data_IF_450895324259
#
_entry.id   IF_450895324259
#
_cell.length_a   1.000
_cell.length_b   1.000
_cell.length_c   1.000
_cell.angle_alpha   90.00
_cell.angle_beta   90.00
_cell.angle_gamma   90.00
#
_symmetry.space_group_name_H-M   'P 1'
#
loop_
_entity.id
_entity.type
_entity.pdbx_description
1 polymer ?
#
# COMPACT_ATOMS: atom_id res chain seq x y z
N UNK A 1 54.56 -59.56 25.81
CA UNK A 1 53.83 -60.41 25.05
C UNK A 1 52.39 -60.04 24.98
N UNK A 2 51.89 -59.50 23.65
CA UNK A 2 50.90 -59.89 22.73
C UNK A 2 49.42 -59.92 23.52
N UNK A 3 48.57 -59.30 23.24
CA UNK A 3 48.04 -59.36 21.56
C UNK A 3 46.49 -58.47 22.26
N UNK A 4 46.43 -57.26 21.81
CA UNK A 4 45.16 -56.96 20.92
C UNK A 4 43.61 -57.02 20.88
N UNK A 5 42.98 -55.71 20.61
CA UNK A 5 41.87 -55.44 20.09
C UNK A 5 40.48 -56.72 20.98
N UNK A 6 39.32 -55.59 21.22
CA UNK A 6 38.35 -54.97 20.30
C UNK A 6 37.60 -53.69 21.09
N UNK A 7 37.49 -52.85 20.51
CA UNK A 7 37.40 -51.44 20.56
C UNK A 7 35.86 -51.02 19.80
N UNK A 8 34.70 -51.43 21.00
CA UNK A 8 33.23 -51.39 19.78
C UNK A 8 32.89 -49.87 20.25
N UNK A 9 33.07 -49.07 19.27
CA UNK A 9 32.28 -47.68 18.78
C UNK A 9 31.12 -48.00 18.75
N UNK A 10 30.27 -47.73 20.23
CA UNK A 10 28.93 -47.22 20.13
C UNK A 10 28.67 -45.99 19.40
N UNK A 11 28.39 -45.61 18.19
CA UNK A 11 27.89 -44.16 18.05
C UNK A 11 26.57 -44.15 18.39
N UNK A 12 26.67 -43.69 19.41
CA UNK A 12 25.34 -42.97 19.86
C UNK A 12 24.56 -41.65 19.25
N UNK A 13 23.63 -42.16 18.27
CA UNK A 13 22.95 -41.13 17.40
C UNK A 13 21.96 -40.14 18.63
N UNK A 14 22.51 -38.84 18.60
CA UNK A 14 21.63 -37.88 19.85
C UNK A 14 21.19 -37.10 18.15
N UNK A 15 20.01 -37.42 17.99
CA UNK A 15 18.78 -36.43 17.88
C UNK A 15 18.44 -36.09 18.41
N UNK A 16 19.35 -34.37 18.36
CA UNK A 16 18.52 -32.92 19.18
C UNK A 16 17.42 -32.54 17.86
N UNK A 17 16.35 -33.27 18.15
CA UNK A 17 14.93 -32.20 17.66
C UNK A 17 14.96 -30.81 17.81
N UNK A 18 15.22 -30.81 16.14
CA UNK A 18 14.79 -29.37 15.79
C UNK A 18 12.83 -29.29 15.90
N UNK A 19 12.70 -28.78 17.07
CA UNK A 19 11.29 -28.19 17.07
C UNK A 19 11.25 -27.32 16.18
N UNK A 20 10.63 -27.67 14.78
CA UNK A 20 10.72 -26.80 13.77
C UNK A 20 9.90 -25.54 14.25
N UNK A 21 10.93 -24.55 14.24
CA UNK A 21 10.29 -22.88 14.03
C UNK A 21 9.59 -23.31 12.23
N UNK A 22 8.69 -23.15 12.01
CA UNK A 22 7.70 -23.05 11.12
C UNK A 22 8.17 -21.37 11.55
N UNK A 23 9.16 -20.98 10.79
CA UNK A 23 8.53 -19.10 10.62
C UNK A 23 7.48 -19.17 9.71
N UNK A 24 6.20 -18.97 10.71
CA UNK A 24 5.84 -18.54 9.50
C UNK A 24 5.72 -17.63 8.71
N UNK A 25 5.60 -17.57 7.83
CA UNK A 25 5.50 -16.74 6.73
C UNK A 25 4.39 -16.16 6.95
N UNK A 26 4.46 -14.92 7.83
CA UNK A 26 2.88 -14.52 7.39
C UNK A 26 2.74 -13.95 6.00
N UNK A 27 1.75 -13.61 5.25
CA UNK A 27 1.61 -13.51 3.97
C UNK A 27 2.15 -12.21 3.66
N UNK A 28 3.20 -11.79 3.07
CA UNK A 28 3.93 -10.31 2.72
C UNK A 28 3.05 -9.58 2.12
N UNK A 29 2.42 -8.61 2.64
CA UNK A 29 1.17 -7.77 2.44
C UNK A 29 2.57 -6.55 1.45
N UNK A 30 1.76 -6.32 0.05
CA UNK A 30 2.69 -5.51 -0.48
C UNK A 30 1.67 -4.32 -0.59
N UNK A 31 1.88 -2.84 -0.59
CA UNK A 31 1.47 -2.17 -0.83
C UNK A 31 1.54 -1.80 -2.44
N UNK A 32 0.59 -1.62 -3.16
CA UNK A 32 0.75 -0.98 -4.72
C UNK A 32 0.45 -0.08 -5.19
N UNK A 33 1.23 0.64 -5.84
CA UNK A 33 1.19 1.72 -6.50
C UNK A 33 0.67 2.87 -5.68
N UNK A 34 0.77 3.33 -4.43
CA UNK A 34 0.90 4.50 -3.78
C UNK A 34 1.61 6.18 -5.02
N UNK A 35 0.75 6.70 -5.12
CA UNK A 35 0.92 7.88 -6.37
C UNK A 35 0.86 9.00 -5.65
N UNK A 36 1.66 9.93 -4.76
CA UNK A 36 1.95 10.96 -4.48
C UNK A 36 1.76 12.35 -5.53
N UNK A 37 0.85 12.80 -5.54
CA UNK A 37 0.49 14.03 -6.06
C UNK A 37 0.76 15.40 -5.19
N UNK A 38 1.55 16.58 -5.72
CA UNK A 38 2.47 17.16 -5.12
C UNK A 38 1.43 18.45 -5.83
N UNK A 39 0.05 19.21 -5.33
CA UNK A 39 -0.11 20.77 -5.75
C UNK A 39 0.26 21.95 -4.50
N UNK A 40 1.27 22.58 -4.69
CA UNK A 40 1.62 23.63 -4.13
C UNK A 40 0.72 25.19 -4.95
N UNK A 41 0.69 25.61 -3.98
CA UNK A 41 0.16 27.18 -4.41
C UNK A 41 0.89 27.80 -5.40
N UNK A 42 1.96 27.63 -5.46
CA UNK A 42 3.11 28.11 -6.07
C UNK A 42 4.03 27.08 -6.62
N UNK A 43 5.07 27.17 -7.46
CA UNK A 43 6.49 26.14 -8.03
C UNK A 43 7.07 26.26 -6.52
N UNK A 44 7.04 24.91 -5.84
CA UNK A 44 7.96 25.04 -4.49
C UNK A 44 8.47 23.99 -4.65
N UNK A 45 10.12 24.03 -3.52
CA UNK A 45 10.58 23.00 -3.58
C UNK A 45 10.07 21.93 -2.45
N UNK A 46 9.50 20.88 -2.44
CA UNK A 46 8.74 19.49 -1.59
C UNK A 46 10.01 18.51 -1.16
N UNK A 47 10.09 18.00 0.11
CA UNK A 47 10.62 16.95 0.57
C UNK A 47 9.66 16.31 0.89
N UNK A 48 9.82 15.14 0.82
CA UNK A 48 8.79 13.74 0.98
C UNK A 48 9.76 12.72 1.54
N UNK A 49 9.25 12.12 2.49
CA UNK A 49 9.87 10.99 3.18
C UNK A 49 8.69 9.95 3.14
N UNK A 50 8.74 8.94 3.40
CA UNK A 50 7.86 7.31 3.72
C UNK A 50 8.50 6.69 4.35
N UNK A 51 8.01 6.38 5.77
CA UNK A 51 8.11 5.87 7.00
C UNK A 51 6.98 4.33 6.70
N UNK A 52 7.68 3.51 6.30
CA UNK A 52 7.14 1.96 6.64
C UNK A 52 7.87 1.23 7.23
N UNK A 53 7.00 0.31 8.46
CA UNK A 53 7.64 -0.52 9.32
C UNK A 53 8.36 -2.19 8.28
N UNK A 54 7.94 -1.98 6.91
CA UNK A 54 8.75 -3.33 6.24
C UNK A 54 9.25 -2.12 5.32
N UNK A 55 9.31 -2.61 3.81
CA UNK A 55 10.23 -2.15 2.86
C UNK A 55 10.24 -1.50 1.70
N UNK A 56 10.85 -0.44 1.06
CA UNK A 56 10.53 -0.10 -0.25
C UNK A 56 10.98 -0.91 -0.97
N UNK A 57 9.71 -1.71 -2.23
CA UNK A 57 10.35 -2.26 -2.63
C UNK A 57 10.51 -1.43 -4.38
N UNK A 58 9.67 -0.62 -4.74
CA UNK A 58 9.24 0.26 -6.44
C UNK A 58 9.65 1.64 -6.01
N UNK A 59 10.11 2.10 -6.35
CA UNK A 59 10.44 3.74 -6.39
C UNK A 59 10.45 5.03 -8.11
N UNK A 60 9.96 5.25 -8.13
CA UNK A 60 10.06 6.57 -9.25
C UNK A 60 9.49 7.69 -8.72
N UNK A 61 10.60 8.75 -8.81
CA UNK A 61 11.73 9.03 -9.44
C UNK A 61 12.98 8.03 -8.06
N UNK A 62 14.06 7.62 -8.37
CA UNK A 62 14.73 6.69 -7.45
C UNK A 62 14.88 7.50 -5.77
N UNK A 63 14.04 7.08 -4.81
CA UNK A 63 14.32 7.23 -3.41
C UNK A 63 15.41 8.18 -3.02
N UNK A 64 16.32 6.75 -2.70
CA UNK A 64 17.18 7.23 -2.03
C UNK A 64 17.01 7.26 -0.68
N UNK A 65 17.73 8.57 0.04
CA UNK A 65 17.29 8.71 1.26
C UNK A 65 15.90 9.58 1.33
N UNK A 66 14.94 9.59 0.04
CA UNK A 66 13.75 10.49 0.40
C UNK A 66 13.75 11.37 -1.16
N UNK A 67 12.79 11.98 -1.46
CA UNK A 67 12.44 12.78 -2.72
C UNK A 67 12.46 14.35 -2.22
N UNK A 68 13.68 15.11 -2.79
CA UNK A 68 13.56 16.66 -2.34
C UNK A 68 13.34 17.18 -3.47
N UNK A 69 11.96 17.69 -4.62
CA UNK A 69 12.10 17.75 -5.37
C UNK A 69 11.24 19.09 -5.83
N UNK A 70 11.02 19.87 -7.11
CA UNK A 70 10.37 20.82 -7.32
C UNK A 70 8.78 20.71 -7.97
N UNK A 71 8.11 21.04 -7.36
CA UNK A 71 6.64 20.53 -7.92
C UNK A 71 5.97 21.93 -7.83
N UNK A 72 5.29 22.10 -9.51
CA UNK A 72 4.47 22.89 -10.02
C UNK A 72 2.91 22.52 -9.25
N UNK A 73 1.87 23.96 -9.51
CA UNK A 73 0.49 23.96 -9.08
C UNK A 73 -0.22 22.64 -9.61
N UNK A 74 0.33 22.56 -11.15
CA UNK A 74 -0.13 21.35 -11.53
C UNK A 74 0.03 19.66 -11.45
N UNK A 75 0.94 19.55 -10.46
CA UNK A 75 1.79 18.43 -9.97
C UNK A 75 3.17 17.61 -10.81
N UNK A 76 3.31 18.76 -11.98
CA UNK A 76 4.54 18.57 -12.52
C UNK A 76 5.65 18.45 -11.62
N UNK A 77 6.37 17.43 -11.41
CA UNK A 77 7.71 17.18 -10.66
C UNK A 77 8.66 17.09 -11.10
N UNK A 78 9.96 18.02 -11.27
CA UNK A 78 11.09 17.85 -11.82
C UNK A 78 11.13 18.49 -13.33
N UNK A 79 10.27 18.93 -13.68
CA UNK A 79 9.67 19.56 -15.21
C UNK A 79 9.60 17.52 -16.06
N UNK A 80 9.31 16.66 -15.37
CA UNK A 80 8.75 14.80 -15.84
C UNK A 80 8.12 14.28 -15.46
N UNK A 81 8.20 14.27 -13.81
CA UNK A 81 6.79 13.22 -13.12
C UNK A 81 5.58 14.27 -12.86
N UNK A 82 4.67 13.53 -12.99
CA UNK A 82 3.39 13.90 -12.38
C UNK A 82 3.27 13.46 -11.26
N UNK A 83 3.97 12.25 -11.06
CA UNK A 83 3.69 12.29 -9.41
C UNK A 83 4.94 11.44 -8.48
N UNK A 84 5.03 11.73 -7.26
CA UNK A 84 6.08 10.32 -6.95
C UNK A 84 5.30 9.26 -6.76
N UNK A 85 6.26 8.09 -6.34
CA UNK A 85 5.37 7.27 -6.67
C UNK A 85 6.11 6.18 -5.50
N UNK A 86 5.74 4.75 -5.27
CA UNK A 86 6.46 3.50 -4.44
C UNK A 86 5.58 2.75 -4.47
N UNK A 87 6.43 1.67 -4.36
CA UNK A 87 5.67 0.24 -3.13
C UNK A 87 6.43 0.01 -2.32
N UNK A 88 5.61 -1.14 -1.21
CA UNK A 88 6.48 -1.11 -0.13
C UNK A 88 6.21 -2.75 0.45
N UNK A 89 6.68 -3.70 1.06
CA UNK A 89 6.22 -4.96 1.66
C UNK A 89 5.94 -4.62 2.96
N UNK A 90 4.74 -5.05 3.51
CA UNK A 90 4.66 -4.77 4.90
C UNK A 90 4.67 -5.59 5.71
N UNK A 91 4.66 -5.68 7.02
CA UNK A 91 4.92 -7.05 7.92
C UNK A 91 3.85 -7.50 8.83
N UNK A 92 2.84 -6.94 8.96
CA UNK A 92 1.63 -7.17 9.48
C UNK A 92 0.07 -6.17 9.17
N UNK A 93 -0.61 -6.35 8.33
CA UNK A 93 -2.02 -5.45 8.89
C UNK A 93 -3.06 -6.27 9.07
N UNK A 94 -3.78 -5.13 9.84
CA UNK A 94 -5.24 -4.72 10.40
C UNK A 94 -6.08 -4.39 9.41
N UNK A 95 -6.51 -5.08 9.20
CA UNK A 95 -7.60 -4.44 7.59
C UNK A 95 -8.91 -3.89 8.30
N UNK A 96 -9.16 -2.99 8.07
CA UNK A 96 -10.66 -1.76 8.86
C UNK A 96 -11.96 -2.86 8.83
N UNK A 97 -12.94 -3.02 9.55
CA UNK A 97 -14.35 -3.89 9.31
C UNK A 97 -15.35 -3.60 8.52
N UNK A 98 -15.07 -2.31 7.93
CA UNK A 98 -16.16 -1.71 7.30
C UNK A 98 -15.61 -1.52 5.30
N UNK A 99 -16.62 -1.55 4.93
CA UNK A 99 -16.27 -1.45 2.80
C UNK A 99 -17.54 -1.52 2.22
N UNK A 100 -17.08 -2.11 1.08
CA UNK A 100 -18.12 -2.24 -0.24
C UNK A 100 -17.83 -3.66 -0.92
N UNK A 101 -18.93 -4.41 -1.05
CA UNK A 101 -18.43 -5.54 -2.02
C UNK A 101 -19.43 -5.68 -3.07
N UNK A 102 -18.73 -4.96 -4.38
CA UNK A 102 -19.21 -4.64 -5.83
C UNK A 102 -18.99 -5.73 -6.44
N UNK A 103 -19.68 -6.17 -7.53
CA UNK A 103 -19.50 -7.03 -8.44
C UNK A 103 -18.39 -6.25 -9.42
N UNK A 104 -17.81 -7.31 -10.12
CA UNK A 104 -17.05 -7.17 -11.26
C UNK A 104 -17.19 -5.95 -12.57
N UNK A 105 -18.61 -6.65 -12.70
CA UNK A 105 -19.19 -5.32 -13.24
C UNK A 105 -19.79 -4.19 -13.41
N UNK A 106 -19.69 -4.28 -11.92
CA UNK A 106 -20.07 -2.24 -11.20
C UNK A 106 -18.30 -2.13 -11.12
N UNK A 107 -17.40 -2.50 -11.14
CA UNK A 107 -16.68 -1.74 -10.02
C UNK A 107 -16.24 -1.10 -10.57
N UNK A 108 -15.76 -0.38 -12.24
CA UNK A 108 -15.59 0.74 -12.92
C UNK A 108 -16.58 1.62 -12.62
N UNK A 109 -17.67 1.52 -12.36
CA UNK A 109 -18.78 2.72 -11.94
C UNK A 109 -18.65 2.98 -10.76
N UNK A 110 -18.50 1.78 -9.78
CA UNK A 110 -17.91 2.08 -8.25
C UNK A 110 -17.12 3.09 -7.99
N UNK A 111 -16.08 3.06 -8.94
CA UNK A 111 -14.33 3.91 -8.63
C UNK A 111 -14.82 5.01 -9.21
N UNK A 112 -16.14 5.43 -10.04
CA UNK A 112 -16.41 6.86 -10.95
C UNK A 112 -17.22 7.34 -9.65
N UNK A 113 -18.19 6.35 -8.56
CA UNK A 113 -18.94 7.11 -7.78
C UNK A 113 -18.15 6.94 -6.66
N UNK A 114 -17.51 6.74 -6.23
CA UNK A 114 -17.18 6.70 -4.73
C UNK A 114 -15.66 7.40 -4.64
N UNK A 115 -14.55 7.26 -5.45
CA UNK A 115 -13.34 7.94 -5.95
C UNK A 115 -13.34 9.73 -5.49
N UNK A 116 -14.55 9.89 -6.03
CA UNK A 116 -14.76 11.55 -6.09
C UNK A 116 -15.37 12.20 -4.27
N UNK A 117 -16.29 10.79 -3.90
CA UNK A 117 -16.82 11.18 -2.72
C UNK A 117 -15.36 10.93 -1.48
N UNK A 118 -14.11 10.23 -1.97
CA UNK A 118 -13.37 10.46 -1.04
C UNK A 118 -12.07 11.40 -1.18
N UNK A 119 -12.24 12.53 -2.15
CA UNK A 119 -11.53 13.71 -2.85
C UNK A 119 -10.68 13.12 -3.70
N UNK A 120 -10.87 12.48 -4.51
CA UNK A 120 -9.96 12.15 -5.90
C UNK A 120 -10.22 13.41 -7.10
N UNK A 121 -9.49 13.69 -7.55
CA UNK A 121 -10.17 14.63 -9.03
C UNK A 121 -10.32 13.56 -10.31
N UNK A 122 -10.62 14.25 -11.17
CA UNK A 122 -10.95 13.39 -12.65
C UNK A 122 -9.49 12.93 -12.83
N UNK A 123 -8.40 13.45 -13.14
CA UNK A 123 -6.84 12.85 -13.67
C UNK A 123 -6.68 11.68 -12.26
N UNK A 124 -6.32 11.82 -11.00
CA UNK A 124 -6.16 10.74 -10.27
C UNK A 124 -7.13 9.93 -10.54
N UNK A 125 -8.57 9.97 -10.39
CA UNK A 125 -9.42 8.81 -10.80
C UNK A 125 -9.06 7.81 -11.93
N UNK A 126 -8.83 8.51 -12.97
CA UNK A 126 -8.72 7.96 -14.75
C UNK A 126 -7.42 7.02 -14.32
N UNK A 127 -6.28 7.72 -13.79
CA UNK A 127 -5.40 6.54 -13.53
C UNK A 127 -5.35 5.82 -12.30
N UNK A 128 -6.04 5.88 -11.11
CA UNK A 128 -6.02 5.11 -10.40
C UNK A 128 -6.94 3.88 -10.95
N UNK A 129 -7.90 4.03 -11.35
CA UNK A 129 -9.27 3.01 -12.41
C UNK A 129 -8.04 2.40 -13.89
N UNK A 130 -7.01 3.20 -14.29
CA UNK A 130 -6.47 2.48 -15.47
C UNK A 130 -5.79 1.23 -14.53
N UNK A 131 -4.92 1.38 -13.29
CA UNK A 131 -4.01 0.44 -12.96
C UNK A 131 -5.07 -0.48 -11.79
N UNK A 132 -6.11 -0.35 -11.33
CA UNK A 132 -6.51 -1.31 -10.46
C UNK A 132 -7.23 -2.12 -11.50
N UNK A 133 -7.96 -1.88 -12.44
CA UNK A 133 -9.01 -2.71 -13.68
C UNK A 133 -7.71 -3.75 -14.21
N UNK A 134 -6.94 -3.18 -14.04
CA UNK A 134 -5.91 -4.51 -14.93
C UNK A 134 -5.04 -5.22 -13.86
N UNK A 135 -4.82 -4.55 -12.27
CA UNK A 135 -4.31 -5.30 -11.67
C UNK A 135 -4.47 -6.22 -10.51
N UNK A 136 -6.01 -6.05 -10.60
CA UNK A 136 -7.33 -7.27 -9.81
C UNK A 136 -7.51 -8.17 -10.53
N UNK A 137 -7.11 -9.40 -10.01
CA UNK A 137 -7.41 -10.59 -10.10
C UNK A 137 -9.03 -10.88 -10.75
N UNK A 138 -9.08 -11.18 -11.57
CA UNK A 138 -10.47 -11.69 -11.82
C UNK A 138 -11.52 -12.71 -11.03
N UNK A 139 -12.44 -12.14 -10.74
CA UNK A 139 -13.77 -12.04 -9.99
C UNK A 139 -15.19 -11.95 -9.71
N UNK A 140 -15.96 -12.63 -9.01
CA UNK A 140 -17.58 -12.22 -9.29
C UNK A 140 -17.22 -11.12 -8.58
N UNK A 141 -17.12 -10.79 -7.49
CA UNK A 141 -17.59 -9.69 -6.44
C UNK A 141 -15.67 -9.15 -6.08
N UNK A 142 -15.83 -8.39 -5.62
CA UNK A 142 -14.53 -7.82 -4.56
C UNK A 142 -15.24 -7.14 -3.24
N UNK A 143 -14.59 -7.52 -2.23
CA UNK A 143 -14.61 -6.74 -0.90
C UNK A 143 -13.77 -5.53 -1.04
N UNK A 144 -14.12 -4.37 -1.02
CA UNK A 144 -12.94 -3.15 -1.02
C UNK A 144 -12.81 -2.63 0.48
N UNK A 145 -12.02 -2.15 0.60
CA UNK A 145 -11.58 -1.47 2.43
C UNK A 145 -10.76 -0.75 1.89
N UNK A 146 -11.22 0.54 2.72
CA UNK A 146 -10.56 1.83 2.65
C UNK A 146 -9.63 1.68 3.96
N UNK A 147 -8.18 1.82 4.17
CA UNK A 147 -6.85 1.69 5.01
C UNK A 147 -7.41 3.12 5.55
N UNK A 148 -7.67 2.76 6.69
CA UNK A 148 -7.94 4.28 7.86
C UNK A 148 -6.49 5.12 8.07
N UNK A 149 -7.07 6.27 8.52
CA UNK A 149 -5.80 7.12 9.28
C UNK A 149 -4.79 6.50 9.78
N UNK A 150 -4.94 4.85 10.92
CA UNK A 150 -4.33 4.57 12.20
C UNK A 150 -3.57 3.77 10.77
N UNK A 151 -4.16 2.71 10.08
CA UNK A 151 -3.24 2.08 8.83
C UNK A 151 -1.85 3.15 8.83
N UNK A 152 -2.15 3.67 7.99
CA UNK A 152 -1.16 4.75 6.87
C UNK A 152 -0.31 4.88 8.45
N UNK A 153 -0.73 6.11 9.06
CA UNK A 153 0.25 6.28 10.07
C UNK A 153 1.26 5.54 10.69
N UNK A 154 0.78 4.02 11.11
CA UNK A 154 1.46 2.84 11.35
C UNK A 154 2.76 2.51 10.27
N UNK A 155 1.91 2.17 9.39
CA UNK A 155 2.91 1.16 8.25
C UNK A 155 3.30 2.46 7.19
N UNK A 156 2.86 3.26 6.96
CA UNK A 156 3.14 4.24 5.58
C UNK A 156 2.84 5.57 5.70
N UNK A 157 3.36 5.55 6.92
CA UNK A 157 2.90 7.73 7.41
C UNK A 157 4.18 8.28 6.49
N UNK A 158 3.85 9.52 5.71
CA UNK A 158 4.35 10.29 5.21
C UNK A 158 4.81 11.82 5.62
N UNK A 159 5.90 11.90 6.07
CA UNK A 159 6.85 13.19 6.23
C UNK A 159 7.09 14.27 4.95
N UNK A 160 6.01 15.10 5.00
CA UNK A 160 6.12 16.44 4.02
C UNK A 160 6.42 17.87 4.28
N UNK A 161 7.50 18.43 3.74
CA UNK A 161 7.85 19.53 4.06
C UNK A 161 8.14 20.36 2.33
N UNK A 162 7.04 21.70 2.71
CA UNK A 162 6.59 22.41 3.53
C UNK A 162 5.52 21.29 3.51
N UNK A 163 4.49 21.61 5.29
CA UNK A 163 3.60 20.79 5.53
C UNK A 163 2.52 21.42 5.06
N UNK A 164 1.73 20.26 3.96
CA UNK A 164 0.45 20.29 3.27
C UNK A 164 -0.71 20.68 4.13
N UNK A 165 -1.67 21.64 3.73
CA UNK A 165 -2.89 22.62 4.28
C UNK A 165 -3.86 21.24 4.48
N UNK A 166 -4.00 20.70 3.04
CA UNK A 166 -4.45 19.30 2.95
C UNK A 166 -3.88 17.85 2.72
N UNK A 167 -3.79 17.09 3.25
CA UNK A 167 -3.64 15.76 2.62
C UNK A 167 -4.61 14.56 2.76
N UNK A 168 -4.71 14.26 1.22
CA UNK A 168 -5.64 13.47 1.21
C UNK A 168 -5.35 12.00 0.91
N UNK A 169 -5.40 10.66 1.33
CA UNK A 169 -4.75 9.71 1.05
C UNK A 169 -6.28 8.74 0.86
N UNK A 170 -5.54 7.60 -0.36
CA UNK A 170 -6.85 6.73 -0.57
C UNK A 170 -6.10 5.39 -1.32
N UNK A 171 -5.94 5.03 -0.06
CA UNK A 171 -5.38 3.45 -0.39
C UNK A 171 -6.69 2.49 -0.29
N UNK A 172 -6.64 1.81 -1.06
CA UNK A 172 -8.04 0.41 -0.85
C UNK A 172 -7.11 -0.60 -0.74
N UNK A 173 -7.91 -1.54 0.40
CA UNK A 173 -7.61 -2.83 0.05
C UNK A 173 -8.49 -3.83 -0.60
N UNK A 174 -8.09 -4.94 -1.53
CA UNK A 174 -8.80 -5.28 -2.26
C UNK A 174 -8.60 -6.96 -1.97
N UNK A 175 -10.21 -7.31 -2.02
CA UNK A 175 -9.74 -9.30 -2.21
C UNK A 175 -10.94 -9.77 -3.12
N UNK A 176 -10.50 -10.36 -3.71
CA UNK A 176 -11.26 -11.39 -4.85
C UNK A 176 -12.45 -12.37 -4.00
N UNK A 177 -13.55 -12.36 -4.17
CA UNK A 177 -14.90 -13.25 -3.36
C UNK A 177 -15.98 -13.56 -4.74
N UNK A 178 -16.37 -14.89 -4.61
CA UNK A 178 -17.53 -15.56 -5.20
C UNK A 178 -18.94 -15.58 -5.17
N UNK A 179 -18.91 -14.88 -3.61
CA UNK A 179 -20.17 -14.94 -3.18
C UNK A 179 -19.96 -13.70 -2.30
N UNK A 180 -21.28 -12.73 -2.55
CA UNK A 180 -21.40 -11.64 -1.84
C UNK A 180 -21.96 -11.74 -0.52
N UNK A 181 -21.66 -10.93 -0.12
CA UNK A 181 -21.86 -10.23 1.28
C UNK A 181 -22.44 -9.01 1.62
N UNK A 182 -23.08 -8.79 3.01
CA UNK A 182 -22.84 -7.22 3.24
C UNK A 182 -22.52 -6.41 4.01
N UNK A 183 -21.65 -5.76 3.86
CA UNK A 183 -20.41 -5.14 4.87
C UNK A 183 -21.50 -3.87 4.80
N UNK A 184 -20.65 -3.22 6.62
CA UNK A 184 -20.99 -1.61 6.44
C UNK A 184 -20.48 -0.72 5.90
N UNK A 185 -21.07 0.49 5.11
CA UNK A 185 -20.04 1.32 4.38
C UNK A 185 -19.30 2.16 5.43
N UNK A 186 -18.35 2.64 4.94
CA UNK A 186 -17.97 3.66 6.01
C UNK A 186 -18.28 4.96 5.59
N UNK A 187 -18.48 5.83 7.07
CA UNK A 187 -18.67 6.68 7.01
C UNK A 187 -17.86 7.74 6.03
N UNK A 188 -18.08 8.44 5.09
CA UNK A 188 -17.21 9.08 3.96
C UNK A 188 -17.80 10.72 4.46
N UNK A 189 -16.52 11.72 4.52
CA UNK A 189 -16.60 13.43 4.54
C UNK A 189 -15.59 13.32 3.34
N UNK A 190 -16.32 13.88 2.66
CA UNK A 190 -15.92 14.62 1.25
C UNK A 190 -14.67 15.57 1.18
N UNK A 191 -13.12 15.11 1.36
CA UNK A 191 -12.00 16.58 2.09
C UNK A 191 -11.89 17.69 0.80
N UNK A 192 -12.05 18.78 1.10
CA UNK A 192 -12.44 20.24 0.37
C UNK A 192 -10.18 20.27 0.70
N UNK A 193 -10.22 20.40 -1.20
CA UNK A 193 -8.70 20.55 -1.53
C UNK A 193 -8.66 22.40 -0.91
N UNK A 194 -8.23 22.80 -0.06
CA UNK A 194 -7.51 23.88 0.17
C UNK A 194 -5.97 24.27 0.53
N UNK A 195 -5.23 25.50 0.23
CA UNK A 195 -4.06 25.23 0.10
C UNK A 195 -3.03 24.46 -0.65
N UNK A 196 -1.84 24.10 -0.10
CA UNK A 196 -0.95 23.28 -0.75
C UNK A 196 -1.87 21.84 -0.65
N UNK A 197 -1.72 21.21 -1.35
CA UNK A 197 -2.38 20.04 -1.02
C UNK A 197 -1.78 18.62 -1.64
N UNK A 198 -1.52 17.32 -1.00
CA UNK A 198 -0.62 16.29 -1.18
C UNK A 198 -2.42 15.55 -1.42
N UNK A 199 -1.94 14.96 -2.55
CA UNK A 199 -2.94 13.62 -2.46
C UNK A 199 -2.00 12.46 -2.87
N UNK A 200 -2.43 11.09 -2.09
CA UNK A 200 -1.42 9.39 -2.60
C UNK A 200 -3.12 8.60 -2.81
N UNK A 201 -2.75 8.19 -3.41
CA UNK A 201 -3.62 6.94 -3.80
C UNK A 201 -3.08 5.85 -4.23
N UNK A 202 -3.63 4.47 -3.73
CA UNK A 202 -2.91 3.41 -3.85
C UNK A 202 -3.95 1.86 -3.55
N UNK A 203 -3.62 1.14 -2.73
CA UNK A 203 -4.09 -0.27 -2.45
C UNK A 203 -3.26 -1.29 -1.85
N UNK A 204 -4.07 -2.61 -1.76
CA UNK A 204 -3.29 -4.08 -1.72
C UNK A 204 -4.17 -4.58 -1.77
N UNK A 205 -4.04 -6.16 -2.40
CA UNK A 205 -4.59 -7.10 -2.86
C UNK A 205 -4.37 -8.47 -1.72
N UNK A 206 -5.53 -8.65 -0.87
CA UNK A 206 -5.61 -9.65 -0.06
C UNK A 206 -5.84 -11.13 -0.94
N UNK A 207 -4.74 -11.88 -0.51
CA UNK A 207 -4.98 -12.96 -0.81
C UNK A 207 -5.62 -14.23 -0.09
#
# INVERSE_FOLDING_TARGET
MRTLWYVLLIVGLLIVGVAGYEILFAPNMSIKKPAIYLYPEQTTTVSVRVRTDGTLTNTLPPYGSGWDVIATPESIIDGQYEYLFYEADLQTVDIPENGWVVSNAELSNWFDTNLPLLGLNLKEIAQFKEYWLSELPAASYYDIRLLDQQFLEQHLALDILPQPQTLIRVELAFKSINTPYKLQTPLIVTPERNGFTVVEWGGLVIH
#
